data_IF_756417117889
#
_entry.id   IF_756417117889
#
_cell.length_a   1.000
_cell.length_b   1.000
_cell.length_c   1.000
_cell.angle_alpha   90.00
_cell.angle_beta   90.00
_cell.angle_gamma   90.00
#
_symmetry.space_group_name_H-M   'P 1'
#
loop_
_entity.id
_entity.type
_entity.pdbx_description
1 polymer ?
#
# COMPACT_ATOMS: atom_id res chain seq x y z
N UNK A 1 17.12 3.75 -0.07
CA UNK A 1 17.42 2.45 -0.98
C UNK A 1 18.95 2.57 -1.85
N UNK A 2 19.79 1.90 -1.65
CA UNK A 2 20.90 1.81 -2.70
C UNK A 2 21.21 0.67 -3.02
N UNK A 3 21.69 0.33 -4.82
CA UNK A 3 22.10 -0.45 -5.27
C UNK A 3 22.68 -0.77 -6.14
N UNK A 4 23.75 -1.63 -6.82
CA UNK A 4 24.98 -1.85 -7.76
C UNK A 4 23.90 -2.16 -9.16
N UNK A 5 23.61 -1.89 -9.92
CA UNK A 5 23.24 -2.27 -11.53
C UNK A 5 24.65 -1.83 -12.52
N UNK A 6 25.42 -3.11 -12.96
CA UNK A 6 26.15 -2.63 -13.75
C UNK A 6 27.60 -1.98 -13.28
N UNK A 7 28.02 -1.64 -12.26
CA UNK A 7 28.66 -0.96 -11.44
C UNK A 7 28.63 0.74 -11.30
N UNK A 8 27.18 0.64 -11.54
CA UNK A 8 26.63 2.01 -11.13
C UNK A 8 25.50 2.41 -9.52
N UNK A 9 26.11 2.51 -8.61
CA UNK A 9 25.70 3.18 -7.52
C UNK A 9 24.30 3.57 -7.81
N UNK A 10 23.16 3.32 -7.17
CA UNK A 10 21.74 4.41 -7.36
C UNK A 10 21.66 4.18 -5.40
N UNK A 11 21.51 5.41 -5.76
CA UNK A 11 20.59 5.74 -4.54
C UNK A 11 19.17 6.25 -4.90
N UNK A 12 18.25 5.47 -4.49
CA UNK A 12 16.84 5.60 -4.71
C UNK A 12 16.85 7.01 -3.60
N UNK A 13 16.27 8.23 -3.37
CA UNK A 13 15.60 9.20 -2.77
C UNK A 13 14.46 8.43 -2.38
N UNK A 14 14.32 8.12 -1.45
CA UNK A 14 12.67 8.14 -0.49
C UNK A 14 11.70 8.57 -1.56
N UNK A 15 10.64 7.80 -2.20
CA UNK A 15 9.93 8.21 -3.26
C UNK A 15 9.66 9.46 -2.64
N UNK A 16 9.07 10.89 -2.77
CA UNK A 16 8.36 11.90 -2.57
C UNK A 16 7.47 11.14 -2.21
N UNK A 17 7.10 10.97 -0.88
CA UNK A 17 6.02 10.78 0.03
C UNK A 17 4.75 11.43 -0.51
N UNK A 18 3.81 10.96 -1.12
CA UNK A 18 2.29 11.86 -2.16
C UNK A 18 2.09 12.56 -0.52
N UNK A 19 1.81 13.50 -0.90
CA UNK A 19 0.68 14.17 -0.37
C UNK A 19 -0.81 13.62 -0.15
N UNK A 20 -1.23 13.09 0.86
CA UNK A 20 -2.27 12.81 0.32
C UNK A 20 -3.72 13.75 0.28
N UNK A 21 -4.50 13.67 -0.75
CA UNK A 21 -6.10 14.39 -1.12
C UNK A 21 -6.88 14.79 -0.34
N UNK A 22 -7.55 15.14 0.64
CA UNK A 22 -8.80 15.46 0.96
C UNK A 22 -9.85 14.27 0.73
N UNK A 23 -10.41 13.11 1.81
CA UNK A 23 -10.63 12.56 1.42
C UNK A 23 -12.54 12.81 1.41
N UNK A 24 -13.20 12.33 0.17
CA UNK A 24 -14.57 12.54 0.32
C UNK A 24 -15.14 11.39 0.77
N UNK A 25 -15.60 11.55 1.76
CA UNK A 25 -16.79 10.34 2.71
C UNK A 25 -17.61 9.73 1.96
N UNK A 26 -17.15 8.62 1.73
CA UNK A 26 -17.66 7.57 0.93
C UNK A 26 -18.22 6.24 1.74
N UNK A 27 -19.60 5.38 1.65
CA UNK A 27 -19.69 4.74 2.75
C UNK A 27 -19.02 3.27 2.35
N UNK A 28 -18.25 3.17 3.46
CA UNK A 28 -17.56 1.75 2.97
C UNK A 28 -18.54 0.37 3.47
N UNK A 29 -18.79 -0.29 1.93
CA UNK A 29 -19.54 -1.58 1.57
C UNK A 29 -18.91 -2.58 1.33
N UNK A 30 -17.39 -2.54 1.12
CA UNK A 30 -16.42 -3.78 0.76
C UNK A 30 -15.63 -3.69 1.84
N UNK A 31 -15.11 -4.74 1.74
CA UNK A 31 -13.98 -4.97 2.99
C UNK A 31 -12.87 -4.94 2.63
N UNK A 32 -12.45 -5.05 1.45
CA UNK A 32 -11.18 -5.66 1.10
C UNK A 32 -10.76 -4.88 -0.54
N UNK A 33 -9.99 -4.13 -1.05
CA UNK A 33 -9.60 -3.43 -2.62
C UNK A 33 -7.79 -4.25 -2.80
N UNK A 34 -7.86 -4.68 -4.28
CA UNK A 34 -6.37 -4.92 -4.05
C UNK A 34 -6.80 -4.52 -5.40
N UNK A 35 -5.44 -3.44 -6.33
CA UNK A 35 -5.03 -3.19 -8.04
C UNK A 35 -3.41 -3.61 -7.94
N UNK A 36 -3.64 -3.72 -9.54
CA UNK A 36 -1.95 -3.98 -9.64
C UNK A 36 -2.28 -4.87 -10.73
N UNK A 37 -0.26 -5.58 -10.61
CA UNK A 37 0.27 -7.07 -11.35
C UNK A 37 0.12 -7.82 -10.45
N UNK A 38 -0.31 -9.16 -10.47
CA UNK A 38 -0.41 -10.31 -9.60
C UNK A 38 1.48 -11.07 -10.47
N UNK A 39 1.97 -11.64 -9.59
CA UNK A 39 3.26 -12.22 -10.51
C UNK A 39 2.83 -13.81 -9.75
N UNK A 40 2.61 -14.80 -10.41
CA UNK A 40 2.74 -15.88 -10.24
C UNK A 40 3.53 -16.83 -8.78
N UNK A 41 3.33 -17.11 -7.93
CA UNK A 41 4.25 -18.08 -7.68
C UNK A 41 4.95 -17.59 -6.36
N UNK A 42 4.48 -16.23 -5.92
CA UNK A 42 4.99 -15.66 -4.93
C UNK A 42 3.98 -15.27 -3.34
N UNK A 43 4.29 -15.66 -2.33
CA UNK A 43 3.72 -15.53 -1.51
C UNK A 43 2.00 -14.54 -1.25
N UNK A 44 2.62 -13.45 -2.33
CA UNK A 44 1.21 -12.38 -2.49
C UNK A 44 0.08 -12.86 -3.35
N UNK A 45 0.57 -13.87 -4.11
CA UNK A 45 -0.72 -14.38 -4.59
C UNK A 45 -1.23 -15.10 -3.97
N UNK A 46 -1.16 -16.14 -2.88
CA UNK A 46 -1.77 -17.20 -2.28
C UNK A 46 -2.08 -16.45 -1.33
N UNK A 47 -2.02 -15.60 -0.77
CA UNK A 47 -2.74 -14.56 0.17
C UNK A 47 -4.18 -14.39 -0.21
N UNK A 48 -3.58 -12.98 -1.29
CA UNK A 48 -5.00 -12.81 -2.46
C UNK A 48 -5.86 -13.73 -3.15
N UNK A 49 -5.26 -15.15 -3.34
CA UNK A 49 -6.05 -15.91 -3.45
C UNK A 49 -7.41 -16.60 -2.34
N UNK A 50 -6.83 -16.29 -0.68
CA UNK A 50 -7.02 -17.32 0.39
C UNK A 50 -7.94 -15.98 0.56
N UNK A 51 -7.63 -14.99 0.29
CA UNK A 51 -8.83 -13.61 0.30
C UNK A 51 -9.80 -13.41 -0.62
N UNK A 52 -9.54 -13.53 -1.66
CA UNK A 52 -10.92 -13.75 -2.39
C UNK A 52 -11.61 -14.93 -2.20
N UNK A 53 -11.31 -16.22 -1.77
CA UNK A 53 -12.00 -17.33 -1.87
C UNK A 53 -12.59 -17.48 -0.37
N UNK A 54 -12.37 -16.42 0.54
CA UNK A 54 -13.14 -16.68 1.96
C UNK A 54 -14.33 -15.79 1.75
N UNK A 55 -15.83 -16.49 2.25
CA UNK A 55 -17.19 -16.36 1.66
C UNK A 55 -17.33 -14.91 2.72
N UNK A 56 -16.63 -14.90 3.74
CA UNK A 56 -17.05 -14.00 4.91
C UNK A 56 -16.27 -12.22 4.46
N UNK A 57 -15.40 -12.46 3.58
CA UNK A 57 -14.68 -11.06 2.83
C UNK A 57 -14.98 -10.99 1.39
N UNK A 58 -16.32 -9.22 1.31
CA UNK A 58 -16.05 -9.26 0.00
C UNK A 58 -14.89 -8.56 -0.64
N UNK A 59 -14.84 -8.45 -1.86
CA UNK A 59 -13.68 -8.49 -2.31
C UNK A 59 -13.82 -7.62 -3.51
N UNK A 60 -13.18 -6.85 -4.27
CA UNK A 60 -12.71 -5.32 -5.11
C UNK A 60 -11.45 -6.17 -5.95
N UNK A 61 -11.26 -6.17 -7.01
CA UNK A 61 -9.56 -7.11 -7.44
C UNK A 61 -9.80 -6.35 -8.85
N UNK A 62 -8.94 -5.15 -8.88
CA UNK A 62 -8.77 -4.64 -10.79
C UNK A 62 -7.37 -4.50 -10.95
N UNK A 63 -7.09 -5.35 -12.04
CA UNK A 63 -5.25 -5.75 -12.80
C UNK A 63 -5.26 -7.11 -12.90
N UNK A 64 -4.09 -7.00 -13.11
CA UNK A 64 -3.73 -8.27 -14.21
C UNK A 64 -3.27 -9.63 -12.83
N UNK A 65 -4.44 -10.64 -12.45
CA UNK A 65 -4.70 -11.35 -11.81
C UNK A 65 -4.61 -12.38 -12.58
N UNK A 66 -3.79 -13.87 -11.78
CA UNK A 66 -4.08 -15.18 -12.76
C UNK A 66 -5.21 -16.04 -12.78
N UNK A 67 -5.32 -17.22 -13.60
CA UNK A 67 -6.85 -17.56 -14.04
C UNK A 67 -7.39 -17.96 -12.46
N UNK A 68 -8.65 -18.28 -12.27
CA UNK A 68 -9.20 -18.46 -11.67
C UNK A 68 -9.56 -17.38 -10.43
N UNK A 69 -9.16 -16.31 -10.78
CA UNK A 69 -9.58 -14.72 -9.79
C UNK A 69 -10.64 -14.07 -10.66
N UNK A 70 -11.54 -13.77 -10.21
CA UNK A 70 -12.31 -12.98 -11.46
C UNK A 70 -11.80 -11.69 -10.73
N UNK A 71 -11.19 -10.93 -11.85
CA UNK A 71 -11.31 -9.25 -11.00
C UNK A 71 -12.90 -8.63 -12.11
N UNK A 72 -12.63 -7.42 -11.17
CA UNK A 72 -13.82 -6.21 -11.57
C UNK A 72 -13.57 -5.90 -12.96
N UNK A 73 -12.63 -5.91 -13.03
CA UNK A 73 -11.75 -4.60 -14.12
C UNK A 73 -10.29 -5.01 -14.60
N UNK A 74 -9.75 -4.85 -15.95
CA UNK A 74 -8.77 -4.77 -16.43
C UNK A 74 -7.60 -4.16 -15.80
N UNK A 75 -6.34 -4.06 -16.29
CA UNK A 75 -5.46 -2.87 -15.70
C UNK A 75 -5.89 -1.65 -16.09
N UNK A 76 -6.14 -0.62 -15.22
CA UNK A 76 -6.46 0.52 -15.04
C UNK A 76 -5.62 1.67 -14.85
N UNK A 77 -4.88 2.29 -16.17
CA UNK A 77 -3.54 3.22 -15.83
C UNK A 77 -4.26 4.94 -15.38
N UNK A 78 -5.55 5.30 -16.05
CA UNK A 78 -5.99 6.23 -15.24
C UNK A 78 -6.27 6.23 -13.79
N UNK A 79 -5.92 7.13 -12.42
CA UNK A 79 -6.39 6.85 -11.76
C UNK A 79 -7.88 7.81 -11.27
N UNK A 80 -7.85 8.14 -12.15
CA UNK A 80 -9.66 9.13 -11.91
C UNK A 80 -11.02 7.69 -12.61
N UNK A 81 -10.20 6.96 -13.07
CA UNK A 81 -11.29 6.28 -13.50
C UNK A 81 -10.98 4.40 -12.42
N UNK A 82 -10.14 4.39 -11.69
CA UNK A 82 -9.36 3.36 -10.70
C UNK A 82 -10.17 3.97 -9.62
N UNK A 83 -9.48 5.25 -9.07
CA UNK A 83 -10.39 5.62 -7.62
C UNK A 83 -11.75 5.14 -7.06
N UNK A 84 -12.87 5.62 -7.87
CA UNK A 84 -14.06 5.60 -7.55
C UNK A 84 -14.40 4.19 -7.47
N UNK A 85 -13.62 2.43 -8.11
CA UNK A 85 -14.10 1.38 -7.96
C UNK A 85 -13.17 0.96 -7.00
N UNK A 86 -12.17 1.67 -6.24
CA UNK A 86 -11.76 1.18 -4.76
C UNK A 86 -12.20 1.65 -3.48
N UNK A 87 -12.49 2.84 -3.62
CA UNK A 87 -12.99 3.86 -2.73
C UNK A 87 -14.17 3.15 -1.40
N UNK A 88 -14.99 2.56 -2.35
CA UNK A 88 -16.18 1.63 -1.10
C UNK A 88 -15.12 0.60 -0.13
N UNK A 89 -14.35 -0.08 -0.70
CA UNK A 89 -13.79 -0.50 0.07
C UNK A 89 -12.87 0.09 1.59
N UNK A 90 -13.05 -0.83 2.64
CA UNK A 90 -12.62 -0.67 3.69
C UNK A 90 -11.20 -0.76 4.23
N UNK A 91 -10.57 -1.49 3.24
CA UNK A 91 -8.93 -1.87 3.88
C UNK A 91 -8.14 -2.25 1.98
N UNK A 92 -7.23 -2.19 2.65
CA UNK A 92 -5.80 -3.43 1.13
C UNK A 92 -4.74 -3.93 2.03
N UNK A 93 -4.08 -4.63 0.99
CA UNK A 93 -2.72 -5.07 2.43
C UNK A 93 -1.51 -5.05 0.94
N UNK A 94 -0.61 -4.39 1.51
CA UNK A 94 0.58 -3.94 1.26
C UNK A 94 1.55 -4.99 1.03
N UNK A 95 2.30 -5.50 0.12
CA UNK A 95 3.13 -6.61 0.01
C UNK A 95 4.93 -5.93 -0.96
N UNK A 96 6.16 -6.27 -0.18
CA UNK A 96 7.37 -5.89 -0.33
C UNK A 96 7.45 -6.83 -2.00
N UNK A 97 8.37 -5.62 -2.70
CA UNK A 97 8.10 -6.76 -4.06
C UNK A 97 9.21 -7.32 -3.92
N UNK A 98 10.14 -7.12 -3.75
CA UNK A 98 11.39 -7.91 -3.55
C UNK A 98 12.71 -7.80 -2.29
N UNK A 99 12.04 -6.55 -1.74
CA UNK A 99 13.46 -5.96 -0.61
C UNK A 99 12.53 -5.68 0.47
N UNK A 100 12.32 -6.72 1.74
CA UNK A 100 11.53 -6.30 3.02
C UNK A 100 11.86 -4.83 3.57
N UNK A 101 12.79 -3.95 2.92
CA UNK A 101 12.74 -2.82 3.38
C UNK A 101 12.27 -1.54 2.65
N UNK A 102 12.11 -2.28 1.36
CA UNK A 102 11.17 -1.61 0.05
C UNK A 102 9.81 -0.89 0.16
N UNK A 103 9.09 0.12 0.31
CA UNK A 103 7.85 0.36 0.29
C UNK A 103 7.23 0.90 -1.20
N UNK A 104 6.06 0.22 -1.19
CA UNK A 104 5.38 0.38 -1.97
C UNK A 104 4.31 1.82 -2.31
N UNK A 105 3.97 2.68 -3.44
CA UNK A 105 2.82 3.54 -3.57
C UNK A 105 1.84 3.03 -2.78
N UNK A 106 1.36 1.63 -3.05
CA UNK A 106 0.15 1.03 -2.71
C UNK A 106 -0.23 2.21 -0.74
N UNK A 107 0.60 2.19 -0.53
CA UNK A 107 0.18 2.17 1.53
C UNK A 107 -0.17 4.11 1.51
N UNK A 108 0.45 4.67 0.58
CA UNK A 108 -0.20 6.51 0.42
C UNK A 108 -1.36 6.49 -0.77
N UNK A 109 -1.08 5.35 -1.52
CA UNK A 109 -2.53 5.08 -2.19
C UNK A 109 -3.48 4.87 -1.46
N UNK A 110 -3.28 4.32 -1.04
CA UNK A 110 -4.88 3.67 0.67
C UNK A 110 -4.88 4.58 1.36
N UNK A 111 -4.58 5.36 1.81
CA UNK A 111 -4.65 6.36 3.15
C UNK A 111 -5.25 7.55 2.04
N UNK A 112 -4.66 7.94 0.95
CA UNK A 112 -5.53 9.04 -0.23
C UNK A 112 -6.72 8.80 0.10
N UNK A 113 -7.28 7.39 -0.59
CA UNK A 113 -8.47 6.89 -0.90
C UNK A 113 -9.49 6.42 -0.16
N UNK A 114 -8.97 6.96 1.51
CA UNK A 114 -9.33 6.88 2.38
C UNK A 114 -9.84 4.92 3.44
N UNK A 115 -8.25 4.66 2.80
CA UNK A 115 -8.87 2.82 3.25
C UNK A 115 -7.22 2.68 4.12
N UNK A 116 -7.65 1.61 5.54
CA UNK A 116 -7.11 1.13 6.04
C UNK A 116 -5.47 0.22 5.58
N UNK A 117 -4.55 0.67 5.01
CA UNK A 117 -3.87 0.03 4.70
C UNK A 117 -2.88 -1.23 5.45
N UNK A 118 -3.24 -2.53 5.75
CA UNK A 118 -2.78 -3.53 6.18
C UNK A 118 -1.39 -3.95 5.71
N UNK A 119 -0.05 -3.72 6.37
CA UNK A 119 1.00 -4.47 6.00
C UNK A 119 1.79 -5.87 6.29
N UNK A 120 1.64 -6.83 4.96
CA UNK A 120 2.25 -8.37 5.07
C UNK A 120 3.77 -8.36 5.71
N UNK A 121 3.93 -9.13 6.69
CA UNK A 121 5.36 -9.77 7.22
C UNK A 121 6.02 -8.19 7.72
N UNK A 122 7.26 -7.80 6.96
CA UNK A 122 8.63 -7.30 6.83
C UNK A 122 8.23 -6.26 6.26
N UNK A 123 6.94 -6.28 5.56
CA UNK A 123 6.79 -4.68 4.98
C UNK A 123 7.52 -3.63 5.45
N UNK A 124 8.08 -2.81 5.02
CA UNK A 124 8.45 -1.61 5.55
C UNK A 124 9.20 -1.86 6.98
N UNK A 125 10.58 -2.53 6.73
CA UNK A 125 11.12 -2.94 7.76
C UNK A 125 11.81 -1.35 8.70
N UNK A 126 12.24 -0.61 8.20
CA UNK A 126 12.51 0.33 8.25
C UNK A 126 11.79 1.79 8.98
N UNK A 127 10.92 1.24 9.38
CA UNK A 127 9.09 2.25 9.40
C UNK A 127 9.68 3.36 9.03
N UNK A 128 9.57 3.10 7.73
CA UNK A 128 9.56 4.34 6.79
C UNK A 128 8.25 5.19 6.59
N UNK A 129 7.21 4.65 6.51
CA UNK A 129 6.09 5.22 6.45
C UNK A 129 5.26 5.56 8.06
N UNK A 130 5.77 5.59 9.25
CA UNK A 130 5.41 5.34 10.52
C UNK A 130 4.19 4.14 10.79
N UNK A 131 4.56 3.24 10.46
CA UNK A 131 3.28 2.48 9.78
C UNK A 131 2.67 1.66 11.60
N UNK A 132 1.92 1.97 11.93
CA UNK A 132 1.48 1.53 13.21
C UNK A 132 1.24 -0.52 13.29
N UNK A 133 2.00 -0.45 14.55
CA UNK A 133 2.10 -2.23 14.93
C UNK A 133 0.40 -3.04 14.13
N UNK A 134 -0.33 -2.54 14.41
CA UNK A 134 -1.64 -3.22 14.71
C UNK A 134 -1.74 -3.23 12.85
N UNK A 135 -1.58 -2.08 11.96
CA UNK A 135 -1.55 -2.64 10.68
C UNK A 135 -0.44 -3.99 10.30
N UNK A 136 0.44 -4.45 11.01
CA UNK A 136 0.88 -5.58 10.35
C UNK A 136 0.82 -6.35 10.83
N UNK A 137 -0.14 -7.49 9.66
CA UNK A 137 -0.20 -8.55 9.50
C UNK A 137 0.86 -9.78 9.04
N UNK A 138 0.79 -11.13 10.02
CA UNK A 138 1.98 -12.33 9.88
C UNK A 138 1.28 -13.60 9.09
N UNK A 139 -0.30 -13.22 9.35
CA UNK A 139 -0.75 -14.97 8.71
C UNK A 139 -2.27 -14.24 7.83
N UNK A 140 -2.95 -15.22 6.77
CA UNK A 140 -4.56 -15.09 7.07
C UNK A 140 -5.28 -14.97 8.14
N UNK A 141 -5.14 -15.51 9.24
CA UNK A 141 -6.29 -15.60 9.50
C UNK A 141 -5.93 -14.37 10.84
N UNK A 142 -5.13 -13.48 11.07
CA UNK A 142 -4.66 -12.41 11.22
C UNK A 142 -5.60 -11.30 11.15
N UNK A 143 -5.19 -11.71 9.26
CA UNK A 143 -5.68 -10.26 8.64
C UNK A 143 -7.35 -10.62 8.84
N UNK A 144 -7.87 -11.58 8.32
CA UNK A 144 -9.21 -11.88 8.25
C UNK A 144 -10.12 -11.11 9.68
N UNK A 145 -9.42 -11.63 10.79
CA UNK A 145 -10.07 -11.30 12.31
C UNK A 145 -9.74 -9.60 11.89
N UNK A 146 -8.83 -8.88 11.84
CA UNK A 146 -8.59 -7.06 11.66
C UNK A 146 -9.41 -6.73 10.35
N UNK A 147 -9.77 -7.44 9.11
CA UNK A 147 -11.13 -6.85 8.21
C UNK A 147 -11.83 -6.88 9.04
N UNK A 148 -12.69 -8.02 9.81
CA UNK A 148 -13.87 -8.42 10.25
C UNK A 148 -14.43 -6.79 11.14
N UNK A 149 -13.18 -6.73 12.11
CA UNK A 149 -13.72 -5.61 13.15
C UNK A 149 -13.33 -4.09 12.56
N UNK A 150 -12.74 -3.50 11.00
CA UNK A 150 -12.82 -2.79 10.32
C UNK A 150 -14.82 -2.66 9.87
N UNK A 151 -15.72 -3.86 9.74
CA UNK A 151 -17.35 -3.60 9.75
C UNK A 151 -17.75 -2.97 10.74
N UNK A 152 -17.63 -2.42 12.13
CA UNK A 152 -17.77 -1.43 13.23
C UNK A 152 -17.48 -0.38 12.64
N UNK A 153 -16.46 -0.19 12.01
CA UNK A 153 -16.29 1.53 11.64
C UNK A 153 -14.70 1.15 11.65
N UNK A 154 -13.89 2.19 10.38
CA UNK A 154 -12.85 2.21 10.18
C UNK A 154 -12.27 4.24 10.06
N UNK A 155 -13.20 4.73 10.25
CA UNK A 155 -13.01 6.68 9.90
C UNK A 155 -11.98 6.85 10.86
N UNK A 156 -12.26 6.53 12.31
CA UNK A 156 -11.25 6.89 13.08
C UNK A 156 -9.39 6.59 13.02
N UNK A 157 -9.53 5.14 12.42
CA UNK A 157 -8.45 4.49 12.50
C UNK A 157 -7.89 5.13 11.07
N UNK A 158 -8.52 5.58 9.86
CA UNK A 158 -8.00 5.66 8.34
C UNK A 158 -7.33 7.33 8.94
N UNK A 159 -7.80 8.41 9.80
CA UNK A 159 -7.53 9.83 10.51
C UNK A 159 -6.60 8.99 10.74
N UNK A 160 -6.49 8.63 12.07
CA UNK A 160 -4.71 8.37 12.75
C UNK A 160 -3.84 7.85 11.83
N UNK A 161 -4.00 6.82 11.06
CA UNK A 161 -2.94 6.35 10.34
C UNK A 161 -2.53 7.70 9.27
N UNK A 162 -3.53 8.13 8.77
CA UNK A 162 -3.19 9.66 8.13
C UNK A 162 -2.40 10.76 8.60
N UNK A 163 -2.45 10.80 9.82
CA UNK A 163 -2.15 11.48 10.42
C UNK A 163 -0.35 11.15 11.13
N UNK A 164 -0.11 9.40 11.22
CA UNK A 164 1.09 9.03 11.64
C UNK A 164 1.94 9.22 10.13
N UNK A 165 1.29 9.24 9.11
CA UNK A 165 2.21 9.30 7.71
C UNK A 165 2.69 10.84 7.53
N UNK A 166 1.37 11.71 7.62
CA UNK A 166 2.06 13.01 7.64
C UNK A 166 3.00 13.32 8.20
N UNK A 167 3.36 13.27 9.41
CA UNK A 167 4.46 13.18 10.37
C UNK A 167 5.97 13.10 9.56
N UNK A 168 6.35 11.86 9.02
CA UNK A 168 6.95 11.17 7.64
C UNK A 168 7.02 11.73 6.41
N UNK A 169 6.54 12.90 6.16
CA UNK A 169 6.31 13.76 4.97
C UNK A 169 7.49 14.52 5.19
N UNK A 170 8.36 14.45 3.77
CA UNK A 170 9.38 15.68 3.69
C UNK A 170 8.79 16.89 3.29
N UNK A 171 8.86 18.29 3.84
CA UNK A 171 8.95 19.51 3.09
C UNK A 171 9.55 19.50 2.00
N UNK A 172 9.30 20.79 1.02
CA UNK A 172 9.72 20.70 0.07
C UNK A 172 11.14 20.84 0.05
N UNK A 173 11.68 21.63 1.06
CA UNK A 173 13.21 22.08 1.49
C UNK A 173 13.44 21.19 1.72
N UNK A 174 13.06 20.38 2.77
CA UNK A 174 14.15 19.08 3.22
C UNK A 174 14.34 17.87 2.24
N UNK A 175 13.04 17.78 1.22
CA UNK A 175 13.37 17.18 0.18
C UNK A 175 14.84 17.58 -0.49
N UNK A 176 14.74 19.13 -0.97
CA UNK A 176 15.84 19.32 -1.75
C UNK A 176 17.20 19.10 -1.06
N UNK A 177 16.92 19.40 0.01
CA UNK A 177 18.45 19.04 0.77
C UNK A 177 19.19 17.75 0.40
N UNK A 178 18.28 16.75 0.93
CA UNK A 178 18.44 15.10 0.78
C UNK A 178 18.41 15.11 -0.69
N UNK A 179 18.25 15.75 -1.64
CA UNK A 179 18.47 15.43 -3.06
C UNK A 179 19.73 16.01 -3.68
N UNK A 180 20.26 17.04 -2.59
CA UNK A 180 21.43 17.67 -2.95
C UNK A 180 22.58 17.16 -2.60
N UNK A 181 22.11 16.63 -1.23
CA UNK A 181 23.23 16.04 -0.83
C UNK A 181 23.59 14.30 -1.20
N UNK A 182 22.11 13.76 -1.72
CA UNK A 182 22.80 12.55 -2.67
C UNK A 182 23.20 12.47 -3.88
N UNK A 183 23.29 13.84 -4.77
CA UNK A 183 23.89 14.09 -5.86
C UNK A 183 25.32 14.36 -5.42
N UNK A 184 25.54 15.07 -4.36
CA UNK A 184 27.13 15.64 -4.04
C UNK A 184 27.76 14.52 -3.80
N UNK A 185 27.20 13.00 -3.17
CA UNK A 185 27.59 11.77 -2.77
C UNK A 185 28.22 10.90 -4.03
N UNK A 186 27.30 11.09 -5.12
CA UNK A 186 27.07 10.36 -6.46
C UNK A 186 28.42 11.20 -7.12
N UNK A 187 29.02 12.27 -7.06
CA UNK A 187 30.10 12.57 -7.89
C UNK A 187 31.20 12.69 -7.58
N UNK A 188 31.57 12.05 -6.01
CA UNK A 188 32.80 11.29 -5.55
C UNK A 188 33.00 9.86 -5.26
#
# INVERSE_FOLDING_TARGET
FSGNIHGMKYHFIQTLKTPLAEMVGTEKTIDFAYWGRMKHGHDREKTIRQIYRDPDISTVLVGGFPSGVKRQAAWIKDWKQLYPMLEPARCTLCFNWLDPTATTARYPEALSIGMVPFVWRDYDKNNTYNIDPWQRVNSFEEFKKRVLTLRAGCGSLIEEYRDNYKKVLLTEDEYFEQFSNMMKRSLV
#
